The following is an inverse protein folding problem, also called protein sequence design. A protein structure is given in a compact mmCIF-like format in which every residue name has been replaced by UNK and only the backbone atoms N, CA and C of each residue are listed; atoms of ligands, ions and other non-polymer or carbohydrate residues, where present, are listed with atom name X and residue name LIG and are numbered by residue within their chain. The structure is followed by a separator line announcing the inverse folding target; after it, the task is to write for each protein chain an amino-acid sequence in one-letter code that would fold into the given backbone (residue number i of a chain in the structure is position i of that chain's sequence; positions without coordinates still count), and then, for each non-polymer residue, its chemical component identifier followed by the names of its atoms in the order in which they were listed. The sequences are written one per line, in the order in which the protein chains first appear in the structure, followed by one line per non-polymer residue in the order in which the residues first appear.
data_IF_296374602034
#
_entry.id   IF_296374602034
#
_cell.length_a   1.000
_cell.length_b   1.000
_cell.length_c   1.000
_cell.angle_alpha   90.00
_cell.angle_beta   90.00
_cell.angle_gamma   90.00
#
_symmetry.space_group_name_H-M   'P 1'
#
loop_
_entity.id
_entity.type
_entity.pdbx_description
1 polymer ?
#
# COMPACT_ATOMS: atom_id res chain seq x y z
N UNK A 1 -9.79 5.16 -11.18
CA UNK A 1 -9.62 5.52 -9.67
C UNK A 1 -10.03 3.94 -9.00
N UNK A 2 -10.53 3.33 -9.17
CA UNK A 2 -10.67 2.19 -8.02
C UNK A 2 -9.84 1.30 -7.56
N UNK A 3 -8.93 1.31 -8.01
CA UNK A 3 -8.00 -0.12 -7.51
C UNK A 3 -6.96 0.45 -6.66
N UNK A 4 -6.78 1.77 -6.45
CA UNK A 4 -5.92 2.20 -5.16
C UNK A 4 -6.46 2.66 -4.12
N UNK A 5 -7.84 2.44 -3.98
CA UNK A 5 -8.97 2.00 -2.88
C UNK A 5 -9.02 1.32 -2.36
N UNK A 6 -9.06 0.05 -3.20
CA UNK A 6 -8.85 -1.37 -2.54
C UNK A 6 -7.85 -1.78 -1.98
N UNK A 7 -6.87 -1.08 -2.51
CA UNK A 7 -5.30 -1.44 -2.03
C UNK A 7 -5.01 -0.95 -0.21
N UNK A 8 -5.91 0.46 -0.10
CA UNK A 8 -5.80 1.17 1.15
C UNK A 8 -6.99 0.24 1.86
N UNK A 9 -7.36 -0.52 1.75
CA UNK A 9 -8.54 -0.83 2.98
C UNK A 9 -8.17 -2.90 2.93
N UNK A 10 -7.33 -2.86 1.94
CA UNK A 10 -6.59 -4.22 2.11
C UNK A 10 -6.01 -4.75 3.77
N UNK A 11 -6.43 -5.52 4.79
CA UNK A 11 -6.02 -5.96 5.77
C UNK A 11 -4.85 -6.62 5.76
N UNK A 12 -4.09 -6.48 6.76
CA UNK A 12 -2.78 -7.38 7.04
C UNK A 12 -3.04 -8.83 6.24
N UNK A 13 -2.15 -9.13 5.85
CA UNK A 13 -2.48 -10.85 5.49
C UNK A 13 -3.85 -11.57 4.13
N UNK A 14 -4.14 -10.38 4.23
CA UNK A 14 -5.33 -10.45 3.10
C UNK A 14 -4.84 -10.74 1.43
N UNK A 15 -5.23 -10.85 0.86
CA UNK A 15 -4.87 -11.21 -0.86
C UNK A 15 -6.22 -10.55 -1.81
N UNK A 16 -5.97 -10.12 -2.39
CA UNK A 16 -7.10 -9.31 -3.52
C UNK A 16 -6.71 -9.80 -4.77
N UNK A 17 -7.19 -10.11 -6.10
CA UNK A 17 -7.32 -10.68 -6.74
C UNK A 17 -7.80 -9.30 -8.20
N UNK A 18 -6.76 -8.73 -8.65
CA UNK A 18 -6.49 -7.63 -9.77
C UNK A 18 -7.37 -7.84 -10.74
N UNK A 19 -7.43 -8.91 -11.42
CA UNK A 19 -7.79 -9.32 -12.76
C UNK A 19 -6.93 -11.20 -12.85
N UNK A 20 -7.43 -11.97 -13.63
CA UNK A 20 -7.05 -13.00 -13.91
C UNK A 20 -5.57 -14.00 -13.60
N UNK A 21 -5.00 -13.10 -13.86
CA UNK A 21 -3.04 -13.90 -13.62
C UNK A 21 -2.53 -12.57 -12.73
N UNK A 22 -2.92 -11.64 -11.88
CA UNK A 22 -2.50 -10.41 -10.90
C UNK A 22 -3.27 -10.48 -10.01
N UNK A 23 -2.48 -10.71 -8.51
CA UNK A 23 -2.99 -10.78 -7.48
C UNK A 23 -2.00 -10.23 -6.28
N UNK A 24 -2.83 -8.99 -5.27
CA UNK A 24 -1.88 -8.31 -4.41
C UNK A 24 -2.04 -8.89 -3.10
N UNK A 25 -0.94 -9.51 -2.05
CA UNK A 25 -0.99 -9.44 -0.85
C UNK A 25 -0.78 -8.02 0.23
N UNK A 26 -1.50 -7.89 1.34
CA UNK A 26 -1.36 -6.60 2.12
C UNK A 26 0.21 -7.33 2.81
N UNK A 27 0.78 -6.93 3.36
CA UNK A 27 2.39 -7.36 4.36
C UNK A 27 3.19 -6.24 4.57
N UNK A 28 3.54 -5.87 6.03
CA UNK A 28 3.81 -5.12 7.42
C UNK A 28 4.74 -4.19 5.64
N UNK A 29 4.32 -2.77 6.08
CA UNK A 29 4.62 -1.71 5.77
C UNK A 29 5.00 -1.79 4.05
N UNK A 30 3.95 -2.10 3.20
CA UNK A 30 3.68 -2.79 1.96
C UNK A 30 2.51 -3.81 1.37
N UNK A 31 3.15 -3.92 0.29
CA UNK A 31 2.29 -4.84 -0.55
C UNK A 31 2.94 -5.73 -1.43
N UNK A 32 2.62 -6.98 -1.72
CA UNK A 32 3.29 -7.76 -3.07
C UNK A 32 2.20 -8.01 -3.60
N UNK A 33 2.62 -8.07 -4.78
CA UNK A 33 1.72 -7.90 -6.53
C UNK A 33 2.15 -9.33 -7.05
N UNK A 34 2.01 -10.13 -7.36
CA UNK A 34 1.83 -11.26 -7.73
C UNK A 34 1.57 -11.44 -8.77
N UNK A 35 2.50 -11.42 -10.07
CA UNK A 35 2.34 -11.95 -11.71
C UNK A 35 1.93 -13.03 -11.87
N UNK A 36 1.22 -14.25 -12.73
CA UNK A 36 1.46 -15.42 -13.18
C UNK A 36 1.42 -14.97 -14.95
N UNK A 37 1.89 -15.98 -15.38
CA UNK A 37 2.64 -15.53 -16.81
C UNK A 37 3.03 -17.03 -17.41
N UNK A 38 3.08 -17.05 -18.39
CA UNK A 38 3.33 -18.60 -19.58
C UNK A 38 4.28 -19.03 -19.04
N UNK A 39 5.51 -19.00 -18.49
CA UNK A 39 6.78 -18.54 -17.84
C UNK A 39 7.24 -19.18 -16.57
N UNK A 40 6.21 -18.72 -15.94
CA UNK A 40 5.81 -18.72 -14.83
C UNK A 40 5.44 -17.63 -13.71
N UNK A 41 5.96 -17.27 -12.47
CA UNK A 41 5.37 -16.32 -11.76
C UNK A 41 6.61 -15.24 -11.16
N UNK A 42 5.67 -14.29 -11.10
CA UNK A 42 7.18 -12.71 -11.22
C UNK A 42 6.03 -12.06 -9.39
N UNK A 43 6.82 -11.61 -8.42
CA UNK A 43 6.21 -11.13 -7.75
C UNK A 43 7.32 -9.52 -6.98
N UNK A 44 6.88 -8.78 -6.95
CA UNK A 44 7.05 -7.30 -7.14
C UNK A 44 7.06 -6.93 -5.03
N UNK A 45 7.70 -6.74 -4.78
CA UNK A 45 7.23 -5.94 -3.24
C UNK A 45 7.52 -4.01 -3.36
N UNK A 46 6.28 -3.34 -3.22
CA UNK A 46 6.11 -2.20 -3.45
C UNK A 46 5.77 -1.21 -2.18
N UNK A 47 6.56 -0.85 -1.11
CA UNK A 47 6.75 -0.07 0.20
C UNK A 47 5.76 0.81 0.16
N UNK A 48 4.61 1.06 1.40
CA UNK A 48 3.83 1.31 1.64
C UNK A 48 4.29 3.36 1.65
N UNK A 49 3.79 4.27 0.76
CA UNK A 49 4.37 5.77 0.79
C UNK A 49 4.47 6.36 2.36
N UNK A 50 5.16 6.81 2.86
CA UNK A 50 5.31 7.26 4.25
C UNK A 50 4.55 8.46 4.04
N UNK A 51 3.70 7.93 4.88
CA UNK A 51 2.74 10.22 4.86
C UNK A 51 3.73 11.06 5.20
N UNK A 52 4.06 11.88 4.40
CA UNK A 52 4.54 13.13 4.73
C UNK A 52 4.61 13.47 6.58
N UNK A 53 5.43 13.61 7.28
CA UNK A 53 4.95 13.85 8.69
C UNK A 53 4.87 15.42 8.71
N UNK A 54 3.61 15.68 8.84
CA UNK A 54 3.14 17.19 8.96
C UNK A 54 3.15 17.38 10.57
N UNK A 55 4.66 17.68 10.30
CA UNK A 55 5.22 18.81 11.56
C UNK A 55 4.34 19.66 11.73
N UNK A 56 3.66 19.20 12.89
CA UNK A 56 2.74 20.06 13.96
C UNK A 56 3.27 21.18 13.96
N UNK A 57 3.09 22.29 13.40
CA UNK A 57 4.13 23.91 14.14
C UNK A 57 3.23 24.23 15.13
N UNK A 58 4.04 23.87 16.18
CA UNK A 58 3.44 24.45 17.51
C UNK A 58 3.45 25.61 17.59
N UNK A 59 2.72 26.83 17.01
CA UNK A 59 2.03 28.00 17.11
C UNK A 59 2.38 28.18 18.62
N UNK A 60 3.15 28.75 18.99
CA UNK A 60 3.45 29.12 20.14
C UNK A 60 3.13 30.55 20.47
N UNK A 61 1.78 30.86 20.79
CA UNK A 61 1.61 32.44 21.23
C UNK A 61 2.22 32.92 22.40
N UNK A 62 3.06 34.32 22.87
CA UNK A 62 3.54 34.60 23.49
C UNK A 62 2.53 35.05 24.44
N UNK A 63 2.56 34.99 26.04
CA UNK A 63 1.58 35.09 26.89
C UNK A 63 1.68 36.71 27.05
N UNK A 64 0.38 37.33 27.16
CA UNK A 64 -0.28 38.91 27.58
C UNK A 64 -0.34 39.13 28.70
#
# INVERSE_FOLDING_TARGET
MHRAQALSTLLLGEMLDLGPDITVMAVPNGWIFTQRHKAGITSTYVPMPQQPQIEQQKIVLPNL
#
